data_IF_459303456178
#
_entry.id   IF_459303456178
#
_cell.length_a   1.000
_cell.length_b   1.000
_cell.length_c   1.000
_cell.angle_alpha   90.00
_cell.angle_beta   90.00
_cell.angle_gamma   90.00
#
_symmetry.space_group_name_H-M   'P 1'
#
loop_
_entity.id
_entity.type
_entity.pdbx_description
1 polymer ?
#
# COMPACT_ATOMS: atom_id res chain seq x y z
N UNK A 1 34.60 39.74 6.24
CA UNK A 1 35.11 39.83 7.43
C UNK A 1 36.44 40.45 7.42
N UNK A 2 37.63 39.72 6.52
CA UNK A 2 38.56 39.85 6.40
C UNK A 2 38.42 40.92 5.23
N UNK A 3 37.78 41.65 3.88
CA UNK A 3 38.14 42.78 3.24
C UNK A 3 37.62 43.51 4.27
N UNK A 4 36.85 43.52 5.42
CA UNK A 4 36.32 44.76 5.68
C UNK A 4 37.44 44.74 7.24
N UNK A 5 38.24 44.76 6.93
CA UNK A 5 39.52 44.75 7.96
C UNK A 5 39.62 44.19 9.33
N UNK A 6 38.23 43.22 9.70
CA UNK A 6 37.83 43.21 10.86
C UNK A 6 39.16 42.48 11.94
N UNK A 7 39.31 42.98 13.27
CA UNK A 7 40.27 42.48 13.98
C UNK A 7 40.33 40.77 14.02
N UNK A 8 41.34 39.84 13.92
CA UNK A 8 41.46 37.88 13.74
C UNK A 8 40.73 37.95 14.92
N UNK A 9 40.93 38.33 16.43
CA UNK A 9 40.02 38.22 17.53
C UNK A 9 38.52 37.77 17.43
N UNK A 10 38.17 39.19 16.92
CA UNK A 10 36.75 39.03 16.64
C UNK A 10 36.39 38.47 15.60
N UNK A 11 36.86 38.17 14.67
CA UNK A 11 36.70 36.87 13.64
C UNK A 11 36.46 35.95 14.03
N UNK A 12 37.34 35.43 14.91
CA UNK A 12 37.28 33.79 15.84
C UNK A 12 35.89 33.94 16.71
N UNK A 13 35.55 34.92 17.52
CA UNK A 13 34.52 35.20 18.42
C UNK A 13 33.24 34.82 17.47
N UNK A 14 33.30 35.43 16.46
CA UNK A 14 31.59 35.72 15.61
C UNK A 14 31.74 33.88 14.96
N UNK A 15 33.00 33.26 14.30
CA UNK A 15 32.34 32.27 13.58
C UNK A 15 32.74 31.26 14.19
N UNK A 16 33.57 31.08 15.44
CA UNK A 16 33.80 30.20 16.48
C UNK A 16 34.92 29.02 15.64
N UNK A 17 35.59 29.63 15.01
CA UNK A 17 36.67 29.11 14.47
C UNK A 17 38.03 29.16 14.95
N UNK A 18 39.28 28.44 14.43
CA UNK A 18 40.44 28.20 14.99
C UNK A 18 41.52 29.49 14.70
N UNK A 19 42.26 30.01 15.79
CA UNK A 19 42.91 31.20 15.34
C UNK A 19 44.12 30.67 13.49
N UNK A 20 44.49 29.32 14.11
CA UNK A 20 45.43 29.03 12.50
C UNK A 20 44.05 28.72 11.40
N UNK A 21 43.38 28.64 11.45
CA UNK A 21 42.11 28.77 10.22
C UNK A 21 42.06 30.28 9.50
N UNK A 22 41.58 31.29 10.54
CA UNK A 22 41.66 32.84 9.74
C UNK A 22 42.51 32.97 9.69
N UNK A 23 43.90 32.55 10.38
CA UNK A 23 45.49 32.78 9.34
C UNK A 23 45.48 32.39 8.08
N UNK A 24 45.16 30.95 8.25
CA UNK A 24 45.43 30.38 6.60
C UNK A 24 44.55 30.99 5.65
N UNK A 25 43.39 31.26 6.02
CA UNK A 25 42.52 31.99 5.36
C UNK A 25 43.19 33.38 4.40
N UNK A 26 43.29 33.94 5.75
CA UNK A 26 43.42 35.36 5.52
C UNK A 26 45.11 35.54 4.14
N UNK A 27 45.67 34.75 4.34
CA UNK A 27 46.90 34.12 3.76
C UNK A 27 46.88 34.08 2.44
N UNK A 28 46.11 32.60 2.32
CA UNK A 28 45.32 32.44 0.28
C UNK A 28 44.69 33.50 0.32
N UNK A 29 43.77 34.43 0.85
CA UNK A 29 43.47 35.62 -0.06
C UNK A 29 44.50 36.48 -0.11
N UNK A 30 45.62 36.84 0.41
CA UNK A 30 46.84 37.93 0.04
C UNK A 30 46.93 37.33 -0.94
N UNK A 31 47.79 36.02 -1.17
CA UNK A 31 48.28 35.55 -2.31
C UNK A 31 47.25 34.90 -3.55
N UNK A 32 46.23 35.40 -3.53
CA UNK A 32 45.68 35.52 -4.82
C UNK A 32 44.67 33.89 -5.41
N UNK A 33 44.85 33.02 -3.75
CA UNK A 33 44.14 31.68 -4.17
C UNK A 33 43.08 31.75 -3.83
N UNK A 34 42.07 31.25 -4.74
CA UNK A 34 40.29 30.94 -4.65
C UNK A 34 40.45 30.25 -3.22
N UNK A 35 39.12 30.42 -2.33
CA UNK A 35 38.96 29.44 -1.33
C UNK A 35 37.65 28.37 -1.88
N UNK A 36 37.80 27.74 -2.94
CA UNK A 36 36.94 27.10 -3.59
C UNK A 36 37.37 25.80 -3.55
N UNK A 37 36.52 24.87 -3.00
CA UNK A 37 37.04 23.21 -2.56
C UNK A 37 38.10 22.75 -3.89
N UNK A 38 39.26 22.27 -3.47
CA UNK A 38 39.94 21.50 -4.54
C UNK A 38 38.90 20.54 -5.32
N UNK A 39 38.74 19.68 -6.89
CA UNK A 39 38.39 19.17 -7.48
C UNK A 39 39.19 17.64 -6.88
N UNK A 40 38.25 16.71 -6.04
CA UNK A 40 38.85 15.63 -5.42
C UNK A 40 38.93 15.30 -4.09
N UNK A 41 38.96 16.57 -3.14
CA UNK A 41 39.27 16.22 -1.99
C UNK A 41 38.15 15.59 -1.11
N UNK A 42 37.58 15.25 -1.88
CA UNK A 42 36.48 13.66 -1.44
C UNK A 42 37.26 12.25 -1.32
N UNK A 43 37.61 11.75 -0.88
CA UNK A 43 38.28 10.20 -0.83
C UNK A 43 37.72 9.28 -2.01
N UNK A 44 38.38 8.84 -3.24
CA UNK A 44 38.03 8.38 -3.90
C UNK A 44 37.26 6.53 -3.19
N UNK A 45 36.17 6.43 -3.13
CA UNK A 45 36.29 4.89 -2.64
C UNK A 45 36.88 3.76 -3.81
N UNK A 46 38.28 3.48 -3.37
CA UNK A 46 39.14 2.67 -4.53
C UNK A 46 38.48 1.79 -4.23
N UNK A 47 37.75 0.79 -3.61
CA UNK A 47 36.68 -0.75 -3.52
C UNK A 47 35.69 -0.49 -4.70
N UNK A 48 35.14 0.45 -4.64
CA UNK A 48 33.58 0.47 -5.71
C UNK A 48 33.71 0.50 -6.98
N UNK A 49 34.92 -0.14 -7.55
CA UNK A 49 35.25 0.01 -9.07
C UNK A 49 34.11 -0.51 -10.20
N UNK A 50 33.80 -0.11 -11.01
CA UNK A 50 32.79 -0.21 -11.89
C UNK A 50 32.73 -2.23 -12.34
N UNK A 51 33.41 -2.52 -12.60
CA UNK A 51 33.72 -4.42 -12.26
C UNK A 51 33.32 -4.75 -10.73
N UNK A 52 33.49 -4.29 -9.94
CA UNK A 52 32.87 -4.35 -8.48
C UNK A 52 31.13 -4.70 -8.40
N UNK A 53 31.10 -3.08 -9.10
CA UNK A 53 29.60 -2.80 -9.29
C UNK A 53 29.04 -3.89 -10.10
N UNK A 54 29.37 -4.21 -11.20
CA UNK A 54 28.61 -5.40 -12.22
C UNK A 54 28.82 -6.35 -11.65
N UNK A 55 29.58 -7.10 -10.59
CA UNK A 55 29.63 -8.70 -10.27
C UNK A 55 28.69 -8.23 -9.13
N UNK A 56 28.63 -7.58 -8.50
CA UNK A 56 28.04 -7.19 -7.23
C UNK A 56 26.36 -6.84 -7.47
N UNK A 57 25.80 -6.67 -8.92
CA UNK A 57 24.42 -6.40 -9.41
C UNK A 57 24.33 -7.86 -9.59
N UNK A 58 25.19 -8.57 -10.48
CA UNK A 58 25.16 -10.07 -11.00
C UNK A 58 24.62 -10.84 -9.98
N UNK A 59 25.24 -10.74 -8.58
CA UNK A 59 25.28 -11.73 -7.68
C UNK A 59 23.83 -11.20 -6.99
N UNK A 60 23.25 -10.37 -7.28
CA UNK A 60 21.84 -9.65 -6.39
C UNK A 60 21.15 -10.15 -6.96
N UNK A 61 21.08 -10.24 -8.59
CA UNK A 61 20.07 -10.49 -9.75
C UNK A 61 20.12 -12.42 -9.81
N UNK A 62 21.02 -13.10 -9.29
CA UNK A 62 21.17 -14.25 -8.97
C UNK A 62 20.48 -15.03 -7.77
N UNK A 63 20.45 -14.21 -6.79
CA UNK A 63 19.95 -14.41 -5.45
C UNK A 63 19.48 -12.58 -4.73
N UNK A 64 18.31 -12.62 -4.69
CA UNK A 64 17.89 -11.38 -4.62
C UNK A 64 17.49 -11.38 -2.33
N UNK A 65 17.30 -12.31 -2.48
CA UNK A 65 17.41 -12.81 -1.11
C UNK A 65 18.20 -12.54 -0.16
N UNK A 66 19.56 -12.62 -0.87
CA UNK A 66 20.86 -12.50 -0.10
C UNK A 66 21.08 -11.04 0.60
N UNK A 67 21.83 -10.95 1.93
CA UNK A 67 21.81 -10.40 2.78
C UNK A 67 23.05 -9.91 2.22
N UNK A 68 23.14 -8.23 3.30
CA UNK A 68 24.33 -7.25 2.63
C UNK A 68 25.47 -8.18 3.61
N UNK A 69 25.38 -8.87 4.53
CA UNK A 69 26.41 -9.47 5.28
C UNK A 69 27.01 -10.78 4.22
N UNK A 70 25.96 -11.32 3.67
CA UNK A 70 26.33 -12.36 3.07
C UNK A 70 27.26 -11.75 2.04
N UNK A 71 26.77 -10.69 1.15
CA UNK A 71 27.48 -10.18 0.49
C UNK A 71 28.68 -9.45 0.78
N UNK A 72 29.12 -9.44 1.68
CA UNK A 72 30.48 -8.88 2.65
C UNK A 72 31.06 -10.09 2.44
N UNK A 73 30.74 -11.27 2.90
CA UNK A 73 31.80 -12.12 3.09
C UNK A 73 32.38 -12.70 1.49
N UNK A 74 31.62 -12.53 0.60
CA UNK A 74 31.32 -12.73 -0.79
C UNK A 74 32.41 -11.76 -1.67
N UNK A 75 32.81 -10.70 -0.86
CA UNK A 75 33.23 -9.75 -2.01
C UNK A 75 34.78 -9.35 -1.13
N UNK A 76 34.87 -9.83 0.02
CA UNK A 76 36.04 -9.69 1.30
C UNK A 76 35.65 -7.99 1.28
N UNK A 77 34.71 -7.44 1.26
CA UNK A 77 34.64 -5.74 1.50
C UNK A 77 33.75 -5.09 2.48
N UNK A 78 34.63 -4.55 3.44
CA UNK A 78 33.42 -3.72 4.20
C UNK A 78 31.88 -3.37 3.80
N UNK A 79 31.12 -3.91 4.71
CA UNK A 79 29.74 -4.03 4.56
C UNK A 79 28.92 -2.48 4.57
N UNK A 80 29.91 -1.09 4.92
CA UNK A 80 29.47 0.08 4.70
C UNK A 80 29.61 0.15 3.38
N UNK A 81 30.72 -0.38 2.98
CA UNK A 81 31.06 0.00 1.40
C UNK A 81 29.69 -0.77 0.51
N UNK A 82 29.55 -2.29 0.94
CA UNK A 82 28.64 -2.63 0.18
C UNK A 82 27.25 -2.23 0.55
N UNK A 83 26.82 -1.76 1.80
CA UNK A 83 25.42 -0.86 1.93
C UNK A 83 25.75 0.24 0.71
N UNK A 84 26.15 0.84 0.69
CA UNK A 84 26.93 2.19 -0.67
C UNK A 84 26.73 2.11 -1.64
N UNK A 85 27.42 0.87 -2.10
CA UNK A 85 26.97 -0.16 -3.52
C UNK A 85 26.23 -0.30 -3.94
N UNK A 86 25.21 -0.96 -2.72
CA UNK A 86 23.86 -1.34 -3.46
C UNK A 86 22.91 0.20 -3.52
N UNK A 87 22.91 0.79 -2.53
CA UNK A 87 21.61 1.99 -2.22
C UNK A 87 22.38 3.51 -3.05
N UNK A 88 23.45 3.62 -3.15
CA UNK A 88 23.98 5.12 -3.76
C UNK A 88 24.38 4.78 -5.05
N UNK A 89 25.19 3.92 -5.52
CA UNK A 89 25.47 4.06 -6.66
C UNK A 89 24.71 2.81 -7.59
N UNK A 90 24.04 1.73 -7.02
CA UNK A 90 22.76 0.73 -8.03
C UNK A 90 21.68 1.05 -8.04
N UNK A 91 21.20 1.95 -6.64
CA UNK A 91 20.10 2.42 -6.76
C UNK A 91 18.90 1.40 -6.12
N UNK A 92 19.55 0.38 -5.45
CA UNK A 92 18.51 -0.62 -5.17
C UNK A 92 17.88 -0.52 -3.98
N UNK A 93 16.70 -0.68 -3.68
CA UNK A 93 16.26 -1.04 -2.38
C UNK A 93 15.70 -1.78 -1.60
N UNK A 94 16.03 -2.87 -0.52
CA UNK A 94 15.50 -3.76 -0.15
C UNK A 94 14.61 -3.95 0.58
N UNK A 95 13.06 -4.46 0.33
CA UNK A 95 11.77 -4.52 0.57
C UNK A 95 11.26 -6.02 0.95
N UNK A 96 10.43 -5.88 1.46
CA UNK A 96 9.99 -7.43 2.06
C UNK A 96 8.75 -8.18 1.51
N UNK A 97 9.75 -9.08 0.74
CA UNK A 97 8.25 -9.81 -0.17
C UNK A 97 7.13 -10.10 0.60
N UNK A 98 5.73 -9.75 0.15
CA UNK A 98 4.85 -9.69 0.57
C UNK A 98 4.31 -11.43 -0.25
N UNK A 99 4.08 -12.73 1.03
CA UNK A 99 3.60 -13.89 0.58
C UNK A 99 2.35 -13.76 -0.23
N UNK A 100 1.97 -14.44 -1.06
CA UNK A 100 1.05 -13.92 -2.21
C UNK A 100 0.67 -15.79 -2.52
N UNK A 101 -0.84 -16.27 -2.60
CA UNK A 101 -1.15 -17.43 -2.71
C UNK A 101 -0.34 -17.71 -4.55
N UNK A 102 0.17 -18.86 -4.18
CA UNK A 102 0.33 -19.78 -5.19
C UNK A 102 -0.54 -19.51 -6.42
N UNK A 103 -0.24 -18.99 -7.67
CA UNK A 103 -1.45 -19.43 -8.93
C UNK A 103 -0.88 -20.58 -9.85
N UNK A 104 -1.75 -21.81 -9.56
CA UNK A 104 -1.69 -22.87 -10.72
C UNK A 104 -2.33 -22.06 -12.18
N UNK A 105 -1.42 -22.66 -13.20
CA UNK A 105 -2.16 -22.41 -14.77
C UNK A 105 -3.55 -22.18 -15.05
N UNK A 106 -4.35 -23.02 -14.01
CA UNK A 106 -5.70 -23.50 -14.78
C UNK A 106 -6.17 -22.05 -13.73
N UNK A 107 -5.94 -21.69 -12.47
CA UNK A 107 -6.19 -20.64 -11.97
C UNK A 107 -6.00 -18.88 -12.27
N UNK A 108 -5.04 -19.17 -13.32
CA UNK A 108 -4.31 -17.71 -13.93
C UNK A 108 -5.40 -17.82 -15.19
N UNK A 109 -5.62 -19.30 -16.06
CA UNK A 109 -6.34 -19.28 -17.31
C UNK A 109 -8.12 -18.56 -16.58
N UNK A 110 -8.69 -19.15 -15.83
CA UNK A 110 -9.84 -18.77 -14.93
C UNK A 110 -9.48 -17.31 -14.61
N UNK A 111 -8.99 -16.93 -14.07
CA UNK A 111 -8.63 -15.59 -13.44
C UNK A 111 -8.54 -14.70 -14.68
N UNK A 112 -7.65 -14.90 -15.80
CA UNK A 112 -7.61 -14.06 -17.14
C UNK A 112 -8.80 -13.94 -17.93
N UNK A 113 -9.75 -14.98 -18.28
CA UNK A 113 -11.09 -15.52 -18.88
C UNK A 113 -12.33 -14.24 -18.23
N UNK A 114 -12.09 -14.48 -16.48
CA UNK A 114 -13.07 -13.55 -15.95
C UNK A 114 -12.71 -12.02 -15.90
N UNK A 115 -11.48 -12.02 -15.95
CA UNK A 115 -10.54 -10.42 -15.98
C UNK A 115 -11.29 -10.20 -17.37
N UNK A 116 -11.27 -10.62 -18.66
CA UNK A 116 -11.73 -10.11 -20.01
C UNK A 116 -13.56 -9.75 -19.97
N UNK A 117 -14.12 -10.51 -19.09
CA UNK A 117 -15.55 -10.42 -18.67
C UNK A 117 -15.79 -8.88 -18.27
N UNK A 118 -14.95 -8.75 -17.39
CA UNK A 118 -15.09 -7.71 -16.27
C UNK A 118 -14.70 -6.47 -17.24
N UNK A 119 -13.36 -6.15 -17.90
CA UNK A 119 -13.18 -5.30 -18.53
C UNK A 119 -14.19 -4.87 -19.37
N UNK A 120 -14.73 -5.79 -20.01
CA UNK A 120 -15.79 -5.40 -21.15
C UNK A 120 -17.54 -4.62 -20.87
N UNK A 121 -17.62 -5.27 -19.11
CA UNK A 121 -18.31 -4.51 -18.25
C UNK A 121 -18.02 -3.48 -17.74
N UNK A 122 -17.06 -3.01 -17.61
CA UNK A 122 -16.37 -1.29 -17.52
C UNK A 122 -16.48 -1.20 -18.50
N UNK A 123 -16.08 -1.21 -19.64
CA UNK A 123 -16.27 -0.46 -21.05
C UNK A 123 -17.85 -0.07 -21.48
N UNK A 124 -19.06 -1.23 -20.77
CA UNK A 124 -20.35 -1.14 -21.96
C UNK A 124 -21.09 -0.30 -20.82
N UNK A 125 -20.98 0.49 -19.82
CA UNK A 125 -22.11 1.02 -18.66
C UNK A 125 -21.71 2.31 -17.84
N UNK A 126 -21.33 3.04 -18.67
CA UNK A 126 -20.43 4.71 -17.78
C UNK A 126 -22.05 5.01 -16.95
N UNK A 127 -22.79 5.19 -17.05
CA UNK A 127 -23.95 5.17 -16.31
C UNK A 127 -24.32 4.51 -15.31
N UNK A 128 -24.21 3.14 -14.96
CA UNK A 128 -24.25 2.16 -13.78
C UNK A 128 -23.29 2.44 -12.89
N UNK A 129 -23.34 2.80 -11.67
CA UNK A 129 -23.10 2.80 -10.35
C UNK A 129 -22.31 0.85 -9.74
N UNK A 130 -20.87 1.21 -9.99
CA UNK A 130 -20.74 -0.53 -9.48
C UNK A 130 -20.32 -0.23 -7.46
N UNK A 131 -21.00 -0.97 -7.42
CA UNK A 131 -21.06 -0.94 -5.55
C UNK A 131 -20.01 -2.38 -5.36
N UNK A 132 -18.92 -2.17 -4.59
CA UNK A 132 -17.79 -2.79 -4.40
C UNK A 132 -18.38 -3.32 -2.63
N UNK A 133 -17.91 -4.57 -2.19
CA UNK A 133 -18.42 -4.80 -1.15
C UNK A 133 -17.25 -5.95 -0.24
N UNK A 134 -16.58 -5.78 1.01
CA UNK A 134 -16.14 -6.59 1.67
C UNK A 134 -15.94 -6.89 3.23
N UNK A 135 -15.47 -7.87 3.47
CA UNK A 135 -15.18 -7.84 4.85
C UNK A 135 -14.07 -8.00 5.49
N UNK A 136 -13.96 -7.29 6.57
CA UNK A 136 -12.28 -7.17 6.95
C UNK A 136 -12.23 -7.19 8.67
N UNK A 137 -11.16 -8.30 9.29
CA UNK A 137 -11.19 -8.02 10.49
C UNK A 137 -10.13 -6.93 11.35
N UNK A 138 -10.61 -6.29 12.20
CA UNK A 138 -9.84 -5.15 12.30
C UNK A 138 -9.23 -5.46 13.59
N UNK A 139 -8.43 -5.65 14.60
CA UNK A 139 -7.58 -6.33 15.47
C UNK A 139 -6.97 -5.01 16.67
N UNK A 140 -6.85 -5.05 18.38
CA UNK A 140 -6.54 -3.90 19.09
C UNK A 140 -5.26 -3.47 18.59
N UNK A 141 -3.96 -4.09 18.39
CA UNK A 141 -2.97 -4.62 19.01
C UNK A 141 -1.94 -4.44 17.55
N UNK A 142 -3.02 -3.97 16.71
CA UNK A 142 -1.85 -3.77 15.04
C UNK A 142 -1.18 -2.30 15.47
N UNK A 143 -1.11 -1.18 16.56
CA UNK A 143 -0.40 -0.15 16.53
C UNK A 143 1.29 -0.47 16.81
N UNK A 144 2.18 0.01 15.73
CA UNK A 144 3.34 -0.08 15.78
C UNK A 144 4.06 0.19 17.18
N UNK A 145 5.33 -0.42 17.62
CA UNK A 145 5.66 -0.42 19.15
C UNK A 145 4.99 -0.85 20.31
N UNK A 146 3.41 -1.18 19.91
CA UNK A 146 2.94 -2.23 21.48
C UNK A 146 3.01 -3.87 20.95
N UNK A 147 3.00 -4.02 22.28
CA UNK A 147 3.26 -5.75 22.74
C UNK A 147 1.55 -6.18 21.72
N UNK A 148 2.11 -7.24 20.75
CA UNK A 148 0.83 -7.66 21.00
C UNK A 148 0.47 -9.36 21.48
N UNK A 149 -0.80 -8.87 21.86
CA UNK A 149 -1.65 -9.68 23.04
C UNK A 149 -1.76 -11.29 22.15
N UNK A 150 -1.86 -12.69 22.62
CA UNK A 150 -2.18 -13.86 22.00
C UNK A 150 -2.93 -13.93 21.13
N UNK A 151 -4.56 -13.19 21.90
CA UNK A 151 -5.86 -13.41 21.37
C UNK A 151 -6.21 -11.67 21.03
N UNK A 152 -6.06 -11.07 20.20
CA UNK A 152 -6.16 -9.36 21.00
C UNK A 152 -7.77 -9.67 20.20
N UNK A 153 -8.35 -8.67 21.07
CA UNK A 153 -9.94 -8.25 20.59
C UNK A 153 -10.17 -8.06 19.20
N UNK A 154 -11.11 -8.24 18.41
CA UNK A 154 -11.43 -7.78 17.10
C UNK A 154 -12.00 -7.43 16.55
N UNK A 155 -12.66 -6.70 15.44
CA UNK A 155 -13.96 -6.90 15.09
C UNK A 155 -14.39 -6.98 13.33
N UNK A 156 -14.80 -7.43 13.50
CA UNK A 156 -15.18 -7.92 12.12
C UNK A 156 -16.37 -6.89 11.58
N UNK A 157 -15.82 -5.98 10.55
CA UNK A 157 -16.35 -5.21 9.52
C UNK A 157 -16.58 -5.26 8.01
N UNK A 158 -18.37 -4.91 7.57
CA UNK A 158 -18.43 -5.02 6.74
C UNK A 158 -18.36 -3.24 5.61
N UNK A 159 -17.52 -3.19 4.57
CA UNK A 159 -17.67 -2.16 4.02
C UNK A 159 -18.38 -2.49 2.88
N UNK A 160 -18.98 -1.09 2.59
CA UNK A 160 -19.53 -1.03 0.59
C UNK A 160 -19.30 0.41 0.51
N UNK A 161 -18.67 0.67 -0.75
CA UNK A 161 -18.56 1.57 -1.24
C UNK A 161 -18.62 1.91 -2.94
N UNK A 162 -19.02 2.93 -3.32
CA UNK A 162 -19.77 2.92 -4.34
C UNK A 162 -18.46 3.94 -5.42
N UNK A 163 -18.65 3.63 -6.93
CA UNK A 163 -17.69 4.03 -7.72
C UNK A 163 -17.85 6.03 -8.07
N UNK A 164 -18.97 6.26 -7.81
CA UNK A 164 -19.22 7.60 -7.60
C UNK A 164 -18.49 8.40 -6.01
N UNK A 165 -18.35 7.75 -5.39
CA UNK A 165 -18.00 8.37 -4.05
C UNK A 165 -18.60 7.78 -3.09
N UNK A 166 -19.86 7.60 -3.01
CA UNK A 166 -20.48 7.15 -1.71
C UNK A 166 -20.43 6.14 -1.18
N UNK A 167 -20.10 6.16 -0.18
CA UNK A 167 -19.95 4.44 0.70
C UNK A 167 -21.29 4.41 1.89
N UNK A 168 -21.49 2.91 2.61
CA UNK A 168 -22.25 2.79 3.44
C UNK A 168 -22.01 2.96 4.44
N UNK A 169 -22.22 3.52 6.01
CA UNK A 169 -21.89 3.45 7.24
C UNK A 169 -21.31 1.86 7.27
N UNK A 170 -19.91 1.68 8.21
CA UNK A 170 -19.75 0.63 8.00
C UNK A 170 -20.11 -0.79 9.09
N UNK A 171 -20.80 -1.76 8.59
CA UNK A 171 -21.41 -2.65 9.99
C UNK A 171 -20.54 -3.18 10.40
N UNK A 172 -20.75 -3.51 11.81
CA UNK A 172 -19.82 -4.33 12.74
C UNK A 172 -20.35 -5.23 13.17
N UNK A 173 -20.47 -6.43 12.60
CA UNK A 173 -20.83 -7.59 13.01
C UNK A 173 -20.45 -8.30 14.67
N UNK A 174 -21.04 -8.82 15.42
CA UNK A 174 -21.13 -9.39 16.83
C UNK A 174 -19.98 -9.83 16.76
N UNK A 175 -18.81 -9.97 18.13
CA UNK A 175 -17.97 -10.30 18.63
C UNK A 175 -17.98 -11.80 18.25
N UNK A 176 -17.15 -12.67 18.30
CA UNK A 176 -17.24 -14.40 18.30
C UNK A 176 -18.43 -14.92 17.49
N UNK A 177 -19.32 -14.84 16.99
CA UNK A 177 -20.13 -15.26 16.45
C UNK A 177 -19.30 -15.25 15.03
N UNK A 178 -19.83 -17.02 14.49
CA UNK A 178 -19.51 -16.96 13.27
C UNK A 178 -20.66 -16.77 12.29
N UNK A 179 -20.09 -15.79 11.55
CA UNK A 179 -20.91 -15.36 10.23
C UNK A 179 -22.00 -16.30 10.13
N UNK A 180 -22.84 -17.06 10.00
CA UNK A 180 -23.87 -17.89 9.27
C UNK A 180 -24.54 -17.45 8.38
N UNK A 181 -24.89 -17.81 7.04
CA UNK A 181 -25.31 -17.35 6.03
C UNK A 181 -26.91 -16.14 6.52
N UNK A 182 -27.15 -17.30 6.74
CA UNK A 182 -28.42 -16.56 7.48
C UNK A 182 -28.34 -14.93 8.19
N UNK A 183 -27.20 -14.62 9.02
CA UNK A 183 -26.86 -13.32 9.50
C UNK A 183 -26.63 -12.74 8.29
N UNK A 184 -26.02 -12.99 7.54
CA UNK A 184 -25.57 -12.34 6.53
C UNK A 184 -26.13 -12.00 5.25
N UNK A 185 -27.33 -12.70 5.31
CA UNK A 185 -28.59 -12.01 4.50
C UNK A 185 -29.25 -11.27 4.90
N UNK A 186 -29.54 -11.43 6.25
CA UNK A 186 -30.19 -10.29 6.97
C UNK A 186 -29.68 -8.94 6.70
N UNK A 187 -28.06 -8.89 6.96
CA UNK A 187 -27.67 -7.97 6.33
C UNK A 187 -27.59 -7.25 5.31
N UNK A 188 -27.77 -7.91 4.22
CA UNK A 188 -27.56 -7.67 3.10
C UNK A 188 -29.44 -7.12 2.56
N UNK A 189 -30.37 -7.64 3.23
CA UNK A 189 -31.93 -7.64 3.08
C UNK A 189 -32.00 -6.21 3.76
N UNK A 190 -31.52 -6.17 5.06
CA UNK A 190 -32.11 -4.84 6.32
C UNK A 190 -31.37 -4.28 6.21
N UNK A 191 -30.49 -3.67 5.80
CA UNK A 191 -28.94 -2.88 5.81
C UNK A 191 -28.63 -2.27 4.40
N UNK A 192 -28.21 -3.59 3.70
CA UNK A 192 -27.35 -2.71 2.53
C UNK A 192 -28.07 -2.57 1.75
N UNK A 193 -29.67 -3.47 1.23
CA UNK A 193 -30.43 -3.00 0.18
C UNK A 193 -31.39 -1.66 0.38
N UNK A 194 -31.41 -1.50 1.91
CA UNK A 194 -32.34 -0.13 2.32
C UNK A 194 -31.00 0.59 1.94
N UNK A 195 -29.98 0.75 2.28
CA UNK A 195 -29.04 1.70 2.27
C UNK A 195 -28.67 2.40 0.40
N UNK A 196 -28.90 1.21 -0.72
CA UNK A 196 -28.67 0.76 -1.36
C UNK A 196 -30.10 1.32 -2.26
N UNK A 197 -31.46 1.25 -1.68
CA UNK A 197 -32.87 1.98 -2.31
C UNK A 197 -32.56 3.27 -1.96
N UNK A 198 -32.46 3.84 -0.60
CA UNK A 198 -31.88 5.16 -0.63
C UNK A 198 -31.24 5.85 -1.71
N UNK A 199 -29.86 5.65 -1.78
CA UNK A 199 -29.15 5.91 -2.78
C UNK A 199 -29.09 6.35 -3.96
N UNK A 200 -29.88 4.91 -4.48
CA UNK A 200 -30.10 5.04 -5.57
C UNK A 200 -31.72 4.17 -6.18
N UNK A 201 -32.42 5.12 -6.07
CA UNK A 201 -33.87 4.20 -5.97
C UNK A 201 -34.27 4.30 -7.54
N UNK A 202 -33.60 4.75 -8.76
CA UNK A 202 -33.87 4.61 -10.27
C UNK A 202 -33.10 3.13 -9.89
N UNK A 203 -32.60 2.51 -9.27
CA UNK A 203 -31.57 0.73 -9.13
C UNK A 203 -30.43 1.07 -10.18
N UNK A 204 -30.04 1.97 -10.65
CA UNK A 204 -29.10 2.40 -11.69
C UNK A 204 -27.88 2.06 -10.94
N UNK A 205 -27.55 1.34 -9.97
CA UNK A 205 -26.24 0.35 -10.19
C UNK A 205 -26.41 -1.49 -10.42
N UNK A 206 -24.67 -1.69 -9.85
CA UNK A 206 -24.46 -3.05 -9.74
C UNK A 206 -24.02 -3.24 -8.69
N UNK A 207 -24.74 -4.72 -7.99
CA UNK A 207 -23.16 -5.14 -6.71
C UNK A 207 -22.73 -5.84 -6.69
N UNK A 208 -21.56 -5.92 -6.47
CA UNK A 208 -20.17 -7.01 -6.56
C UNK A 208 -19.92 -7.29 -5.23
N UNK A 209 -19.06 -8.71 -5.38
CA UNK A 209 -18.97 -9.09 -4.02
C UNK A 209 -17.57 -9.54 -4.71
N UNK A 210 -16.55 -10.25 -3.68
CA UNK A 210 -15.44 -11.11 -3.85
C UNK A 210 -15.58 -12.64 -4.53
N UNK A 211 -14.89 -13.13 -4.73
CA UNK A 211 -15.31 -14.63 -5.22
C UNK A 211 -15.53 -15.64 -4.59
N UNK A 212 -15.44 -15.06 -3.02
CA UNK A 212 -15.08 -16.14 -2.18
C UNK A 212 -16.30 -17.52 -1.56
N UNK A 213 -16.05 -18.18 -0.94
CA UNK A 213 -16.85 -19.74 -1.87
C UNK A 213 -18.41 -19.79 -1.04
N UNK A 214 -18.41 -18.73 0.00
CA UNK A 214 -20.05 -18.41 0.89
C UNK A 214 -20.41 -17.55 -0.02
N UNK A 215 -20.00 -16.57 -1.26
CA UNK A 215 -20.50 -16.05 -2.13
C UNK A 215 -20.88 -16.65 -3.66
N UNK A 216 -20.02 -17.97 -3.53
CA UNK A 216 -20.18 -18.72 -4.86
C UNK A 216 -21.43 -19.75 -4.61
N UNK A 217 -21.94 -20.15 -3.29
CA UNK A 217 -23.36 -20.86 -3.45
C UNK A 217 -24.84 -20.58 -4.25
N UNK A 218 -25.30 -21.73 -4.65
CA UNK A 218 -26.83 -21.15 -5.59
C UNK A 218 -27.60 -20.69 -4.28
N UNK A 219 -27.85 -20.41 -3.45
CA UNK A 219 -28.42 -19.66 -2.78
C UNK A 219 -28.22 -18.44 -2.40
N UNK A 220 -27.15 -18.21 -2.00
CA UNK A 220 -26.76 -16.86 -2.02
C UNK A 220 -26.88 -16.35 -3.78
N UNK A 221 -26.38 -16.91 -4.43
CA UNK A 221 -26.74 -16.16 -6.12
C UNK A 221 -28.39 -15.87 -6.62
N UNK A 222 -29.00 -17.14 -6.07
CA UNK A 222 -30.36 -16.75 -6.13
C UNK A 222 -30.56 -15.82 -5.53
N UNK A 223 -30.74 -15.38 -4.23
CA UNK A 223 -30.71 -14.45 -3.10
C UNK A 223 -30.58 -13.10 -3.90
N UNK A 224 -29.27 -13.33 -3.82
CA UNK A 224 -28.79 -11.54 -4.58
C UNK A 224 -29.82 -11.42 -6.18
N UNK A 225 -29.89 -12.12 -7.12
CA UNK A 225 -30.59 -12.02 -8.19
C UNK A 225 -31.70 -11.42 -8.12
N UNK A 226 -32.32 -12.08 -6.85
CA UNK A 226 -33.91 -11.65 -6.26
C UNK A 226 -34.03 -10.08 -5.40
N UNK A 227 -32.99 -10.14 -4.72
CA UNK A 227 -33.10 -8.61 -4.15
C UNK A 227 -32.72 -7.50 -4.82
N UNK A 228 -31.14 -7.68 -5.53
CA UNK A 228 -30.69 -6.23 -6.07
C UNK A 228 -31.29 -6.11 -7.78
N UNK A 229 -31.14 -4.60 -8.17
CA UNK A 229 -31.47 -4.25 -9.04
C UNK A 229 -30.46 -4.82 -10.32
N UNK A 230 -29.06 -4.46 -10.00
CA UNK A 230 -28.33 -5.88 -10.69
C UNK A 230 -27.18 -6.48 -10.02
N UNK A 231 -27.27 -7.75 -10.38
CA UNK A 231 -26.09 -8.40 -9.76
C UNK A 231 -24.75 -8.51 -10.42
N UNK A 232 -23.20 -8.41 -10.15
CA UNK A 232 -22.59 -9.62 -10.85
C UNK A 232 -22.40 -10.73 -10.12
N UNK A 233 -23.06 -12.02 -10.72
CA UNK A 233 -22.85 -13.67 -10.49
C UNK A 233 -21.52 -14.29 -9.98
N UNK A 234 -21.08 -14.90 -9.76
CA UNK A 234 -20.05 -15.90 -9.37
C UNK A 234 -19.05 -16.28 -10.67
N UNK A 235 -19.65 -16.26 -11.18
CA UNK A 235 -18.69 -16.65 -12.65
C UNK A 235 -18.14 -15.02 -13.84
N UNK A 236 -18.37 -13.81 -13.01
CA UNK A 236 -18.15 -12.64 -13.29
C UNK A 236 -16.99 -12.38 -12.77
N UNK A 237 -16.47 -12.64 -11.03
CA UNK A 237 -15.32 -11.84 -10.42
C UNK A 237 -14.33 -13.08 -10.47
N UNK A 238 -13.52 -12.80 -10.68
CA UNK A 238 -12.19 -13.68 -10.38
C UNK A 238 -11.87 -14.20 -9.07
N UNK A 239 -11.64 -15.61 -8.93
CA UNK A 239 -11.54 -16.02 -7.60
C UNK A 239 -9.75 -14.95 -7.11
N UNK A 240 -10.48 -15.27 -5.42
CA UNK A 240 -8.70 -14.92 -4.75
C UNK A 240 -8.20 -14.05 -5.67
N UNK A 241 -8.86 -12.60 -5.76
CA UNK A 241 -8.36 -11.59 -6.19
C UNK A 241 -8.74 -10.39 -5.68
N UNK A 242 -8.03 -9.80 -4.52
CA UNK A 242 -7.92 -8.96 -3.84
C UNK A 242 -6.82 -7.94 -4.50
N UNK A 243 -6.54 -7.98 -5.32
CA UNK A 243 -5.73 -7.22 -6.26
C UNK A 243 -7.00 -6.54 -7.31
N UNK A 244 -8.05 -6.66 -7.20
CA UNK A 244 -9.32 -6.27 -7.71
C UNK A 244 -9.77 -5.55 -7.25
N UNK A 245 -10.45 -5.41 -5.74
CA UNK A 245 -11.89 -5.28 -5.47
C UNK A 245 -10.91 -3.80 -4.03
N UNK A 246 -11.46 -2.85 -4.70
CA UNK A 246 -11.16 -0.97 -4.20
C UNK A 246 -10.77 -1.55 -2.89
N UNK A 247 -11.82 -2.13 -2.18
CA UNK A 247 -11.50 -2.60 -0.73
C UNK A 247 -10.29 -3.12 0.14
N UNK A 248 -9.95 -3.71 -0.84
CA UNK A 248 -9.21 -5.00 -0.28
C UNK A 248 -7.45 -3.93 -0.44
N UNK A 249 -7.22 -3.39 -1.95
CA UNK A 249 -6.30 -2.65 -2.08
C UNK A 249 -5.81 -1.48 -1.74
N UNK A 250 -7.21 -0.58 -1.38
CA UNK A 250 -6.61 0.76 -1.09
C UNK A 250 -7.50 0.69 0.29
N UNK A 251 -9.22 1.02 0.37
CA UNK A 251 -9.69 1.52 1.48
C UNK A 251 -9.59 0.78 2.54
N UNK A 252 -9.04 -0.35 3.01
CA UNK A 252 -8.88 -1.20 3.80
C UNK A 252 -7.38 -0.55 4.89
N UNK A 253 -6.40 -0.66 3.45
CA UNK A 253 -4.80 -0.05 4.02
C UNK A 253 -5.15 1.33 4.33
N UNK A 254 -5.99 2.14 3.82
CA UNK A 254 -6.10 3.36 4.53
C UNK A 254 -6.70 3.61 5.80
N UNK A 255 -7.48 3.17 5.83
CA UNK A 255 -8.74 2.98 7.13
C UNK A 255 -7.55 2.16 8.29
N UNK A 256 -6.99 1.22 7.76
CA UNK A 256 -6.28 0.46 8.90
C UNK A 256 -4.65 1.85 9.46
N UNK A 257 -4.11 2.15 8.21
CA UNK A 257 -3.47 3.05 8.77
C UNK A 257 -3.36 4.42 9.64
N UNK A 258 -4.99 5.00 9.42
CA UNK A 258 -5.50 6.04 10.51
C UNK A 258 -6.20 5.29 12.04
N UNK A 259 -6.59 4.13 11.61
CA UNK A 259 -6.94 3.70 13.22
C UNK A 259 -5.53 2.84 13.85
N UNK A 260 -4.89 2.57 13.12
CA UNK A 260 -3.54 2.28 13.97
C UNK A 260 -2.67 3.08 14.39
N UNK A 261 -2.54 4.51 14.69
CA UNK A 261 -2.12 5.57 14.83
C UNK A 261 -1.75 5.29 16.35
N UNK A 262 -2.85 5.17 17.20
CA UNK A 262 -3.21 5.15 18.71
C UNK A 262 -3.61 3.78 18.63
N UNK A 263 -3.08 3.24 19.91
CA UNK A 263 -3.61 2.20 20.91
C UNK A 263 -4.95 2.33 21.46
N UNK A 264 -5.55 1.59 21.24
CA UNK A 264 -7.32 1.59 21.52
C UNK A 264 -7.69 0.76 23.16
N UNK A 265 -7.93 1.71 24.06
CA UNK A 265 -8.81 0.63 25.27
C UNK A 265 -9.31 -0.53 25.34
N UNK A 266 -10.41 -0.59 24.30
CA UNK A 266 -11.25 -1.80 23.83
C UNK A 266 -12.21 -1.74 22.85
N UNK A 267 -12.75 -2.65 22.59
CA UNK A 267 -13.24 -2.78 21.05
C UNK A 267 -14.39 -1.52 20.80
N UNK A 268 -15.02 -1.21 21.74
CA UNK A 268 -15.96 -0.47 21.01
C UNK A 268 -15.08 0.91 20.99
N UNK A 269 -14.08 1.19 21.63
CA UNK A 269 -13.30 2.45 20.93
C UNK A 269 -12.67 1.99 19.76
N UNK A 270 -12.18 0.91 19.34
CA UNK A 270 -11.86 0.83 17.98
C UNK A 270 -12.91 1.16 17.13
N UNK A 271 -13.84 0.48 17.30
CA UNK A 271 -15.57 0.53 16.24
C UNK A 271 -15.76 2.48 16.14
N UNK A 272 -15.16 2.71 17.45
CA UNK A 272 -15.71 4.33 17.15
C UNK A 272 -14.64 5.31 16.26
N UNK A 273 -13.44 4.82 16.59
CA UNK A 273 -12.10 5.37 15.66
C UNK A 273 -12.43 5.19 13.72
N UNK A 274 -13.00 3.48 13.99
CA UNK A 274 -13.28 3.07 12.56
C UNK A 274 -14.25 4.13 11.87
N UNK A 275 -15.67 4.39 12.79
CA UNK A 275 -16.84 5.30 12.01
C UNK A 275 -16.01 6.69 11.97
N UNK A 276 -15.34 7.12 13.05
CA UNK A 276 -14.66 8.51 12.18
C UNK A 276 -13.99 8.89 10.97
N UNK A 277 -12.60 7.49 11.08
CA UNK A 277 -11.62 7.60 10.56
C UNK A 277 -12.84 7.22 8.59
N UNK A 278 -13.69 6.18 8.69
CA UNK A 278 -14.41 5.80 7.53
C UNK A 278 -15.07 7.17 7.49
N UNK A 279 -15.89 7.75 7.85
CA UNK A 279 -16.68 9.40 7.81
C UNK A 279 -15.88 10.54 6.99
N UNK A 280 -14.76 10.25 7.63
CA UNK A 280 -13.88 11.37 7.38
C UNK A 280 -12.86 10.81 5.80
N UNK A 281 -13.43 9.94 5.45
CA UNK A 281 -12.89 9.23 4.10
C UNK A 281 -13.37 9.82 2.60
N UNK A 282 -12.47 10.79 1.74
CA UNK A 282 -12.97 11.25 1.24
C UNK A 282 -13.54 10.94 -0.28
N UNK A 283 -14.85 11.44 -0.85
CA UNK A 283 -15.26 10.89 -1.91
C UNK A 283 -14.46 10.37 -2.95
N UNK A 284 -13.50 11.49 -3.34
CA UNK A 284 -12.81 11.69 -4.18
C UNK A 284 -11.13 10.53 -4.01
N UNK A 285 -11.24 10.08 -3.25
CA UNK A 285 -10.22 8.81 -2.68
C UNK A 285 -11.07 7.49 -3.13
N UNK A 286 -12.20 7.39 -2.61
CA UNK A 286 -12.96 6.48 -2.94
C UNK A 286 -13.57 6.72 -5.09
N UNK A 287 -13.29 7.41 -5.29
CA UNK A 287 -13.64 7.50 -6.65
C UNK A 287 -12.72 7.13 -7.47
N UNK A 288 -12.00 7.31 -6.94
CA UNK A 288 -10.42 7.30 -7.37
C UNK A 288 -9.55 6.01 -7.40
N UNK A 289 -9.87 5.56 -6.30
CA UNK A 289 -9.51 4.14 -5.86
C UNK A 289 -10.38 2.88 -6.66
N UNK A 290 -11.50 3.51 -7.09
CA UNK A 290 -12.75 2.36 -8.34
C UNK A 290 -12.00 2.74 -9.73
N UNK A 291 -11.99 3.73 -9.66
CA UNK A 291 -11.01 4.10 -10.80
C UNK A 291 -9.67 3.04 -11.70
N UNK A 292 -9.28 3.06 -10.23
CA UNK A 292 -8.41 2.30 -10.50
C UNK A 292 -8.41 0.84 -11.25
N UNK A 293 -9.07 0.75 -10.86
CA UNK A 293 -9.65 -1.46 -11.13
C UNK A 293 -9.37 -1.46 -12.77
N UNK A 294 -9.68 -0.67 -13.49
CA UNK A 294 -10.00 -0.64 -14.80
C UNK A 294 -8.53 -0.67 -15.12
N UNK A 295 -7.56 -0.09 -14.88
CA UNK A 295 -6.30 -0.14 -14.89
C UNK A 295 -5.56 -1.73 -14.32
N UNK A 296 -6.09 -2.14 -13.14
CA UNK A 296 -5.43 -3.17 -12.66
C UNK A 296 -6.00 -4.60 -13.70
N UNK A 297 -7.25 -4.56 -13.86
CA UNK A 297 -7.44 -6.04 -14.79
C UNK A 297 -6.88 -5.63 -16.05
N UNK A 298 -6.25 -4.83 -16.49
CA UNK A 298 -5.81 -4.57 -17.88
C UNK A 298 -4.39 -5.31 -17.32
N UNK A 299 -3.64 -4.86 -16.40
CA UNK A 299 -2.57 -5.08 -16.13
C UNK A 299 -2.73 -6.77 -15.60
N UNK A 300 -3.67 -7.50 -15.39
CA UNK A 300 -4.10 -9.08 -14.86
C UNK A 300 -3.87 -9.11 -16.24
N UNK A 301 -4.77 -9.19 -17.53
CA UNK A 301 -4.67 -9.40 -18.52
C UNK A 301 -3.66 -9.75 -19.54
N UNK A 302 -2.38 -8.28 -19.13
CA UNK A 302 -0.76 -8.36 -19.63
C UNK A 302 -0.45 -9.44 -18.84
N UNK A 303 -0.41 -9.68 -17.62
CA UNK A 303 0.32 -10.90 -16.62
C UNK A 303 -0.59 -12.28 -17.33
N UNK A 304 -1.32 -12.59 -18.17
CA UNK A 304 -2.41 -13.32 -18.53
C UNK A 304 -2.74 -13.96 -17.44
N UNK A 305 -3.30 -13.68 -16.50
CA UNK A 305 -4.33 -14.12 -15.01
C UNK A 305 -2.57 -14.07 -14.00
N UNK A 306 -1.83 -13.58 -14.01
CA UNK A 306 -0.71 -13.54 -12.88
C UNK A 306 -0.78 -12.69 -12.00
N UNK A 307 -0.13 -12.34 -11.43
CA UNK A 307 -0.49 -11.22 -10.12
C UNK A 307 0.18 -9.97 -10.51
N UNK A 308 -0.47 -9.13 -10.23
CA UNK A 308 0.00 -7.27 -10.17
C UNK A 308 0.75 -7.25 -9.25
N UNK A 309 1.03 -5.62 -9.67
CA UNK A 309 1.49 -4.64 -8.10
C UNK A 309 0.78 -3.50 -8.24
#
# INVERSE_FOLDING_TARGET
>A
LLDAEIEVIKIMGILKCSWSLVFKVAKMKKDGEGLEREAGSGGHNLKRTPEFLERLEKKIKEDPTKSMNRLFNDFSVDLMAINRAVREDLGLTSYTRTLRHLLTEDMKRKKLTKCKKVLTRLKGNGSIVKIFSDKKIFTMDQVQGVYRTKHPAQTMVLGVVASNGKKMPPFFFKAGEKIRNETYYKVLRYTVLLCLKANYPEGKYVWTQDGAASHASDLYQKFCTAIMAHFWPKDMWPSSSPDLNPLDFAVWGELERKTNRTPHPNVDALKATIRTEWDNMSEEFLINSCKVIRRRVKAVIEAEGGHIE
#
